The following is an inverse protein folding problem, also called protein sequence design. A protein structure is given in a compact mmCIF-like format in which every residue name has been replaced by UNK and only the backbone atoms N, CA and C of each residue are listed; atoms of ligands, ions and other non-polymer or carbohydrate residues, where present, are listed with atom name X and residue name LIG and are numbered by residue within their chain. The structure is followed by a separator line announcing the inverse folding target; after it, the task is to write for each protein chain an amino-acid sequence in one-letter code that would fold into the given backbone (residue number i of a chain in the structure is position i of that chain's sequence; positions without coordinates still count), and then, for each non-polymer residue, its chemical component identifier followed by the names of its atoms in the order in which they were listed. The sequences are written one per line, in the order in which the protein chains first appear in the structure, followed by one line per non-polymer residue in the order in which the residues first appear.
data_IF_151216171588
#
_entry.id   IF_151216171588
#
_cell.length_a   1.000
_cell.length_b   1.000
_cell.length_c   1.000
_cell.angle_alpha   90.00
_cell.angle_beta   90.00
_cell.angle_gamma   90.00
#
_symmetry.space_group_name_H-M   'P 1'
#
loop_
_entity.id
_entity.type
_entity.pdbx_description
1 polymer ?
#
# COMPACT_ATOMS: atom_id res chain seq x y z
N UNK A 1 -17.63 -10.18 8.47
CA UNK A 1 -17.07 -9.72 6.73
C UNK A 1 -17.97 -10.22 6.23
N UNK A 2 -18.41 -9.73 5.09
CA UNK A 2 -19.37 -10.21 4.05
C UNK A 2 -18.80 -10.62 3.08
N UNK A 3 -17.85 -10.01 2.52
CA UNK A 3 -16.92 -10.41 1.39
C UNK A 3 -15.84 -11.67 1.66
N UNK A 4 -15.42 -11.78 2.71
CA UNK A 4 -14.34 -13.33 3.05
C UNK A 4 -12.90 -12.42 2.27
N UNK A 5 -12.66 -11.08 2.74
CA UNK A 5 -11.61 -10.14 2.70
C UNK A 5 -11.54 -9.24 3.15
N UNK A 6 -10.15 -8.54 3.42
CA UNK A 6 -10.15 -6.98 4.06
C UNK A 6 -10.55 -6.12 3.57
N UNK A 7 -10.90 -4.87 4.45
CA UNK A 7 -10.86 -3.89 4.13
C UNK A 7 -10.47 -3.11 3.32
N UNK A 8 -9.88 -2.49 2.28
CA UNK A 8 -8.65 -2.16 1.72
C UNK A 8 -8.99 -1.15 0.90
N UNK A 9 -7.89 0.03 1.50
CA UNK A 9 -7.75 1.38 1.33
C UNK A 9 -6.58 1.68 0.24
N UNK A 10 -6.79 2.03 -0.83
CA UNK A 10 -5.65 2.72 -1.62
C UNK A 10 -5.49 3.88 -1.19
N UNK A 11 -3.88 3.94 -1.02
CA UNK A 11 -3.45 5.11 -0.64
C UNK A 11 -1.97 5.88 -0.91
N UNK A 12 -2.39 7.01 -1.84
CA UNK A 12 -1.20 7.73 -2.44
C UNK A 12 -1.04 9.18 -2.05
N UNK A 13 0.09 9.44 -2.36
CA UNK A 13 0.01 11.28 -2.83
C UNK A 13 0.97 11.34 -4.31
N UNK A 14 0.04 12.20 -5.21
CA UNK A 14 0.51 12.63 -6.67
C UNK A 14 0.58 14.08 -6.69
N UNK A 15 1.46 14.74 -7.78
CA UNK A 15 0.90 15.86 -7.89
C UNK A 15 -0.02 16.39 -8.91
N UNK A 16 -0.51 17.76 -8.59
CA UNK A 16 -1.96 17.77 -9.73
C UNK A 16 -1.71 17.93 -11.51
N UNK A 17 0.28 17.14 -11.52
CA UNK A 17 -0.05 16.70 -12.87
C UNK A 17 0.41 15.25 -13.06
N UNK A 18 -0.53 14.43 -11.93
CA UNK A 18 -0.56 13.06 -11.84
C UNK A 18 0.88 12.36 -11.79
N UNK A 19 1.69 12.91 -11.39
CA UNK A 19 2.65 11.95 -11.01
C UNK A 19 3.52 11.84 -9.19
N UNK A 20 3.33 10.76 -9.15
CA UNK A 20 3.77 9.73 -8.12
C UNK A 20 5.15 10.04 -7.17
N UNK A 21 5.72 9.94 -8.33
CA UNK A 21 8.14 10.19 -8.36
C UNK A 21 8.21 11.15 -9.27
N UNK A 22 9.48 10.94 -8.99
CA UNK A 22 10.60 11.78 -10.50
C UNK A 22 11.02 10.64 -11.38
N UNK A 23 11.59 10.63 -12.01
CA UNK A 23 12.36 9.65 -12.79
C UNK A 23 13.41 8.74 -11.53
N UNK A 24 13.25 7.20 -12.19
CA UNK A 24 13.68 6.34 -10.75
C UNK A 24 15.66 7.09 -11.25
N UNK A 25 16.39 7.59 -12.06
CA UNK A 25 17.19 8.15 -12.21
C UNK A 25 18.03 9.20 -11.44
N UNK A 26 16.79 10.14 -10.42
CA UNK A 26 17.36 11.16 -9.66
C UNK A 26 16.63 10.90 -8.31
N UNK A 27 16.42 9.64 -7.93
CA UNK A 27 15.16 9.33 -6.92
C UNK A 27 16.43 9.80 -5.66
N UNK A 28 16.61 11.40 -5.19
CA UNK A 28 16.42 11.67 -3.66
C UNK A 28 15.00 11.23 -3.04
N UNK A 29 14.94 11.28 -1.90
CA UNK A 29 13.31 11.38 -1.08
C UNK A 29 12.81 12.56 -1.14
N UNK A 30 11.90 12.16 -2.98
CA UNK A 30 10.90 13.56 -2.71
C UNK A 30 9.73 13.29 -2.13
N UNK A 31 9.54 14.46 -0.95
CA UNK A 31 8.32 13.66 -0.65
C UNK A 31 6.94 15.17 -1.31
N UNK A 32 6.13 14.46 -1.87
CA UNK A 32 4.96 15.19 -2.41
C UNK A 32 3.91 16.04 -1.73
N UNK A 33 3.96 15.43 -0.12
CA UNK A 33 3.32 16.00 1.02
C UNK A 33 3.44 16.55 2.14
N UNK A 34 2.56 17.45 2.67
CA UNK A 34 2.86 18.49 4.06
C UNK A 34 2.95 17.58 4.70
N UNK A 35 3.45 18.65 6.14
CA UNK A 35 3.85 17.64 7.18
C UNK A 35 2.49 17.16 8.19
N UNK A 36 1.36 17.99 7.26
CA UNK A 36 0.06 17.68 8.19
C UNK A 36 -0.62 16.48 7.62
N UNK A 37 0.05 16.18 5.93
CA UNK A 37 -0.32 14.83 5.30
C UNK A 37 0.21 13.82 5.89
N UNK A 38 1.52 13.87 6.26
CA UNK A 38 2.25 12.91 6.95
C UNK A 38 1.76 12.69 7.91
N UNK A 39 1.21 13.49 9.06
CA UNK A 39 0.83 13.20 10.06
C UNK A 39 -0.70 11.96 10.38
N UNK A 40 -1.42 12.38 9.38
CA UNK A 40 -2.54 11.62 8.82
C UNK A 40 -2.58 10.68 8.30
N UNK A 41 -1.28 10.52 7.18
CA UNK A 41 -1.12 9.07 6.86
C UNK A 41 -0.73 8.32 8.17
N UNK A 42 0.15 8.52 9.27
CA UNK A 42 0.79 8.31 10.37
C UNK A 42 -0.08 7.47 11.05
N UNK A 43 -1.40 8.84 11.18
CA UNK A 43 -2.31 8.41 12.71
C UNK A 43 -3.38 7.23 11.62
N UNK A 44 -3.75 7.11 10.23
CA UNK A 44 -4.03 5.75 9.84
C UNK A 44 -3.38 5.10 9.75
N UNK A 45 -2.09 4.28 9.72
CA UNK A 45 -1.03 3.55 10.03
C UNK A 45 -1.71 2.69 11.47
N UNK A 46 -2.00 3.67 12.31
CA UNK A 46 -2.32 3.56 13.47
C UNK A 46 -3.84 3.07 13.89
N UNK A 47 -3.88 3.25 13.16
CA UNK A 47 -5.76 2.65 12.97
C UNK A 47 -5.88 1.49 12.04
N UNK A 48 -5.49 0.83 10.93
CA UNK A 48 -5.57 0.12 10.64
C UNK A 48 -4.39 -1.16 10.62
N UNK A 49 -5.25 -2.27 9.99
CA UNK A 49 -4.52 -3.61 11.25
C UNK A 49 -2.94 -3.71 10.29
N UNK A 50 -3.12 -3.64 8.68
CA UNK A 50 -1.89 -3.94 7.84
C UNK A 50 -1.79 -2.99 6.80
N UNK A 51 -0.46 -3.05 6.17
CA UNK A 51 0.02 -2.00 4.94
C UNK A 51 0.79 -3.47 4.28
N UNK A 52 0.47 -2.71 3.07
CA UNK A 52 1.09 -3.44 1.72
C UNK A 52 1.63 -2.67 0.74
N UNK A 53 3.19 -3.07 0.82
CA UNK A 53 3.66 -2.40 -0.78
C UNK A 53 4.29 -3.50 -1.48
N UNK A 54 4.70 -3.02 -2.27
CA UNK A 54 5.15 -3.80 -3.77
C UNK A 54 6.84 -3.95 -3.39
N UNK A 55 7.44 -5.01 -4.18
CA UNK A 55 8.74 -5.09 -4.10
C UNK A 55 9.49 -3.56 -4.69
N UNK A 56 9.23 -2.74 -5.39
CA UNK A 56 9.90 -2.14 -5.81
C UNK A 56 9.75 -0.49 -4.84
N UNK A 57 8.83 -0.26 -4.15
CA UNK A 57 8.79 0.52 -2.79
C UNK A 57 9.89 -0.27 -1.85
N UNK A 58 9.77 -1.31 -1.46
CA UNK A 58 10.31 -1.99 -0.43
C UNK A 58 12.28 -1.65 -0.67
N UNK A 59 12.28 -1.88 -1.92
CA UNK A 59 14.06 -1.71 -2.52
C UNK A 59 14.56 -0.03 -2.42
N UNK A 60 13.56 0.99 -3.67
CA UNK A 60 13.88 2.28 -3.43
C UNK A 60 13.87 3.27 -2.30
N UNK A 61 12.63 3.02 -1.69
CA UNK A 61 12.20 4.05 -0.64
C UNK A 61 12.66 3.41 0.61
N UNK A 62 12.91 2.22 1.03
CA UNK A 62 13.25 1.87 2.62
C UNK A 62 12.40 1.99 3.30
N UNK A 63 11.08 2.32 3.34
CA UNK A 63 10.28 2.83 4.11
C UNK A 63 10.38 1.75 5.67
N UNK A 64 10.16 2.95 6.81
CA UNK A 64 9.86 2.15 8.25
C UNK A 64 8.40 1.63 8.32
N UNK A 65 7.46 2.09 7.44
CA UNK A 65 6.15 1.21 7.96
C UNK A 65 5.24 1.57 9.13
N UNK A 66 6.08 2.54 9.71
CA UNK A 66 5.40 2.57 11.06
C UNK A 66 5.02 3.52 11.64
N UNK A 67 4.85 3.99 12.78
CA UNK A 67 3.30 5.65 13.33
C UNK A 67 4.59 6.74 13.87
N UNK A 68 5.57 6.84 13.95
CA UNK A 68 6.57 7.76 14.19
C UNK A 68 6.15 9.21 14.28
N UNK A 69 5.34 9.79 13.60
CA UNK A 69 4.89 11.24 13.98
C UNK A 69 3.17 11.01 14.36
N UNK A 70 2.67 9.65 14.89
CA UNK A 70 1.37 9.55 15.70
C UNK A 70 1.66 8.45 16.79
N UNK A 71 0.73 9.02 17.78
CA UNK A 71 0.78 8.26 18.86
C UNK A 71 -0.15 6.97 18.08
N UNK A 72 0.01 5.89 18.40
CA UNK A 72 -0.73 4.58 18.38
C UNK A 72 0.40 3.49 18.09
N UNK A 73 0.13 2.09 17.55
CA UNK A 73 0.79 0.91 17.28
C UNK A 73 0.71 1.19 15.64
N UNK A 74 2.09 0.28 15.59
CA UNK A 74 2.08 -0.11 13.88
C UNK A 74 1.38 -1.08 13.10
N UNK A 75 0.88 -0.51 12.15
CA UNK A 75 0.32 -2.00 11.34
C UNK A 75 0.95 -3.14 10.73
N UNK A 76 0.51 -4.12 10.55
CA UNK A 76 1.87 -5.38 10.15
C UNK A 76 2.25 -5.21 8.72
N UNK A 77 3.52 -4.97 8.86
CA UNK A 77 3.69 -5.09 6.82
C UNK A 77 3.89 -5.88 6.38
N UNK A 78 3.22 -6.18 5.22
CA UNK A 78 3.44 -7.32 4.04
C UNK A 78 4.12 -6.29 2.73
N UNK A 79 4.82 -7.45 2.26
CA UNK A 79 5.67 -7.20 0.75
C UNK A 79 5.24 -8.13 -0.13
N UNK A 80 5.34 -7.66 -1.46
CA UNK A 80 5.25 -8.72 -2.21
C UNK A 80 6.28 -8.67 -2.69
N UNK A 81 7.59 -10.06 -2.88
CA UNK A 81 8.67 -10.30 -3.56
C UNK A 81 8.34 -11.56 -3.93
N UNK A 82 8.47 -11.72 -4.88
CA UNK A 82 8.04 -13.22 -6.05
C UNK A 82 8.63 -14.30 -5.82
N UNK A 83 10.09 -14.44 -5.93
CA UNK A 83 11.12 -14.72 -6.08
C UNK A 83 12.04 -14.74 -4.85
N UNK A 84 11.73 -13.84 -3.53
CA UNK A 84 12.46 -13.57 -2.47
C UNK A 84 13.94 -12.68 -3.26
N UNK A 85 14.16 -12.07 -3.82
CA UNK A 85 15.19 -11.15 -4.29
C UNK A 85 15.80 -10.35 -3.70
N UNK A 86 14.59 -9.80 -2.92
CA UNK A 86 14.96 -8.40 -2.13
C UNK A 86 15.81 -8.47 -1.60
N UNK A 87 16.91 -7.70 -1.17
CA UNK A 87 17.98 -7.35 0.09
C UNK A 87 17.27 -7.52 1.55
N UNK A 88 17.71 -8.28 2.65
CA UNK A 88 17.28 -8.30 3.30
C UNK A 88 18.22 -7.03 5.01
N UNK A 89 18.64 -6.20 4.68
CA UNK A 89 19.20 -5.22 5.54
C UNK A 89 18.23 -3.82 4.93
N UNK A 90 16.81 -4.04 4.60
CA UNK A 90 15.82 -3.05 4.82
C UNK A 90 15.57 -2.84 6.26
N UNK A 91 15.28 -1.08 6.24
CA UNK A 91 14.97 -0.90 7.76
C UNK A 91 13.66 -1.80 8.44
N UNK A 92 12.80 -1.52 7.39
CA UNK A 92 11.47 -2.13 7.57
C UNK A 92 11.79 -3.82 8.78
N UNK A 93 13.25 -4.47 8.80
CA UNK A 93 12.76 -5.99 9.17
C UNK A 93 13.59 -5.82 10.28
N UNK A 94 13.95 -5.01 11.05
CA UNK A 94 14.76 -4.32 12.20
C UNK A 94 13.53 -3.57 12.83
N UNK A 95 12.55 -3.00 12.79
CA UNK A 95 11.50 -2.48 13.46
C UNK A 95 10.33 -3.72 14.01
N UNK A 96 9.96 -4.24 12.61
CA UNK A 96 8.72 -5.33 13.18
C UNK A 96 9.02 -6.18 14.01
N UNK A 97 8.13 -6.79 14.49
CA UNK A 97 8.02 -7.87 15.40
C UNK A 97 7.71 -8.83 14.22
N UNK A 98 6.60 -8.61 13.74
CA UNK A 98 5.81 -9.71 12.72
C UNK A 98 5.58 -9.17 10.72
N UNK A 99 6.15 -9.56 10.38
CA UNK A 99 6.30 -9.22 8.80
C UNK A 99 5.72 -10.12 8.24
N UNK A 100 4.53 -9.65 6.93
CA UNK A 100 4.13 -11.09 6.04
C UNK A 100 4.57 -10.75 4.48
N UNK A 101 5.20 -11.80 3.37
CA UNK A 101 5.97 -11.63 2.50
C UNK A 101 5.17 -12.42 1.77
N UNK A 102 4.34 -11.61 0.61
CA UNK A 102 4.04 -12.38 -0.65
C UNK A 102 4.79 -12.97 -1.60
N UNK A 103 4.80 -14.20 -1.61
CA UNK A 103 5.93 -14.98 -2.47
C UNK A 103 5.19 -16.09 -3.21
N UNK A 104 5.65 -15.96 -4.72
CA UNK A 104 5.69 -17.12 -5.13
C UNK A 104 5.48 -18.73 -4.67
N UNK A 105 4.56 -19.71 -4.37
CA UNK A 105 4.67 -20.87 -3.84
C UNK A 105 5.92 -21.79 -4.33
N UNK A 106 6.51 -21.47 -5.50
CA UNK A 106 7.49 -22.19 -6.05
C UNK A 106 8.90 -21.72 -5.35
N UNK A 107 9.09 -20.87 -4.56
CA UNK A 107 10.19 -19.74 -3.96
C UNK A 107 10.15 -19.94 -2.58
N UNK A 108 8.56 -20.70 -2.32
CA UNK A 108 8.59 -20.37 -0.84
C UNK A 108 9.25 -21.08 -0.21
N UNK A 109 10.46 -20.80 0.98
CA UNK A 109 11.34 -21.44 1.93
C UNK A 109 10.46 -22.47 2.51
N UNK A 110 11.31 -23.64 2.74
CA UNK A 110 11.03 -24.67 3.41
C UNK A 110 11.15 -24.48 5.15
N UNK A 111 12.10 -23.60 5.44
CA UNK A 111 12.50 -23.16 6.64
C UNK A 111 12.61 -21.43 6.86
N UNK A 112 12.12 -20.75 7.79
CA UNK A 112 11.99 -19.63 8.34
C UNK A 112 13.34 -19.43 8.15
N UNK A 113 13.71 -18.06 7.47
CA UNK A 113 14.69 -17.89 6.79
C UNK A 113 15.58 -16.82 8.19
N UNK A 114 14.05 -16.22 8.76
CA UNK A 114 13.86 -14.90 9.91
C UNK A 114 12.87 -15.03 10.51
N UNK A 115 12.93 -15.14 11.93
CA UNK A 115 12.12 -15.13 13.12
C UNK A 115 10.46 -14.55 12.55
N UNK A 116 10.78 -13.42 12.36
CA UNK A 116 9.66 -12.02 12.16
C UNK A 116 9.44 -12.15 10.84
N UNK A 117 9.52 -12.95 9.75
CA UNK A 117 8.64 -12.73 8.58
C UNK A 117 7.96 -14.01 8.38
N UNK A 118 6.78 -13.83 7.87
CA UNK A 118 6.02 -14.98 7.96
C UNK A 118 5.01 -15.40 6.14
N UNK A 119 6.24 -16.36 5.79
CA UNK A 119 5.97 -16.09 4.05
C UNK A 119 4.45 -16.52 3.93
N UNK A 120 3.45 -16.03 2.93
CA UNK A 120 2.78 -16.41 2.35
C UNK A 120 2.76 -16.58 0.79
N UNK A 121 2.68 -18.34 0.32
CA UNK A 121 3.25 -18.60 -0.54
C UNK A 121 1.78 -18.87 -1.62
N UNK A 122 1.91 -17.87 -2.68
CA UNK A 122 0.53 -17.72 -3.66
C UNK A 122 1.12 -18.20 -4.92
N UNK A 123 0.26 -18.06 -5.83
CA UNK A 123 0.45 -18.65 -7.46
C UNK A 123 0.60 -17.53 -8.31
N UNK A 124 1.18 -16.77 -8.89
CA UNK A 124 2.00 -15.80 -9.39
C UNK A 124 1.12 -15.86 -10.53
N UNK A 125 0.88 -17.15 -11.50
CA UNK A 125 -0.04 -17.01 -12.47
C UNK A 125 -1.07 -16.79 -12.57
N UNK A 126 -2.14 -17.00 -11.97
CA UNK A 126 -3.40 -16.50 -11.35
C UNK A 126 -3.51 -15.31 -11.10
N UNK A 127 -4.99 -15.01 -10.36
CA UNK A 127 -5.20 -13.70 -10.22
C UNK A 127 -4.70 -13.13 -8.70
N UNK A 128 -3.65 -12.41 -9.15
CA UNK A 128 -2.51 -11.69 -7.73
C UNK A 128 -3.46 -11.47 -6.33
N UNK A 129 -3.68 -10.23 -6.84
CA UNK A 129 -4.65 -9.67 -5.72
C UNK A 129 -5.58 -10.08 -4.87
N UNK A 130 -6.70 -11.38 -5.88
CA UNK A 130 -7.68 -11.83 -5.07
C UNK A 130 -6.89 -12.75 -4.55
N UNK A 131 -6.21 -13.52 -4.86
CA UNK A 131 -4.87 -14.33 -3.78
C UNK A 131 -4.63 -13.87 -2.82
N UNK A 132 -4.07 -12.67 -2.47
CA UNK A 132 -3.03 -11.93 -1.69
C UNK A 132 -4.64 -11.40 -0.67
N UNK A 133 -6.04 -10.94 -1.11
CA UNK A 133 -6.96 -11.06 -0.20
C UNK A 133 -7.60 -12.00 0.56
N UNK A 134 -7.98 -13.24 -0.09
CA UNK A 134 -7.87 -14.22 0.64
C UNK A 134 -7.10 -14.86 1.44
N UNK A 135 -5.95 -15.07 0.98
CA UNK A 135 -5.18 -15.12 2.55
C UNK A 135 -5.11 -14.40 3.11
N UNK A 136 -4.76 -13.14 3.22
CA UNK A 136 -5.04 -12.15 4.44
C UNK A 136 -6.01 -12.16 5.42
N UNK A 137 -7.12 -12.42 4.88
CA UNK A 137 -8.03 -12.61 5.77
C UNK A 137 -8.31 -14.10 6.33
N UNK A 138 -7.85 -15.05 5.54
CA UNK A 138 -7.70 -16.48 6.30
C UNK A 138 -6.33 -16.05 7.46
N UNK A 139 -5.50 -15.09 7.40
CA UNK A 139 -4.42 -14.79 8.56
C UNK A 139 -5.19 -13.68 9.28
N UNK A 140 -6.75 -13.27 9.46
CA UNK A 140 -7.66 -12.59 9.94
C UNK A 140 -6.97 -11.06 10.47
N UNK A 141 -6.44 -10.64 8.76
CA UNK A 141 -6.17 -9.32 8.89
C UNK A 141 -8.14 -8.63 8.51
N UNK A 142 -8.22 -7.37 9.01
CA UNK A 142 -9.32 -6.66 8.87
C UNK A 142 -9.18 -5.73 7.69
N UNK A 143 -8.30 -5.04 7.63
CA UNK A 143 -8.04 -3.88 6.90
C UNK A 143 -6.39 -3.78 6.48
N UNK A 144 -6.51 -3.26 5.41
CA UNK A 144 -4.87 -2.94 4.48
C UNK A 144 -4.97 -1.71 4.34
N UNK A 145 -4.19 -1.08 4.47
CA UNK A 145 -3.79 0.28 3.79
C UNK A 145 -2.92 -0.61 2.51
N UNK A 146 -3.20 -0.30 1.38
CA UNK A 146 -1.75 -0.36 0.15
C UNK A 146 -1.38 1.36 -0.33
N UNK A 147 -0.19 1.08 0.34
CA UNK A 147 1.14 2.33 0.44
C UNK A 147 2.03 1.85 -0.85
N UNK A 148 1.52 1.85 -1.91
CA UNK A 148 3.21 2.07 -2.45
C UNK A 148 2.85 1.13 -4.23
N UNK A 149 3.61 2.31 -4.82
CA UNK A 149 4.00 1.16 -6.57
C UNK A 149 3.12 1.31 -6.97
N UNK A 150 3.12 1.99 -7.98
CA UNK A 150 2.01 2.35 -9.43
C UNK A 150 1.38 0.57 -9.71
N UNK A 151 2.43 -0.20 -9.89
CA UNK A 151 1.87 -1.73 -10.25
C UNK A 151 1.13 -1.85 -9.25
N UNK A 152 1.22 -2.05 -8.17
CA UNK A 152 0.82 -2.72 -6.85
C UNK A 152 -0.89 -2.00 -6.69
N UNK A 153 -0.74 -0.61 -6.68
CA UNK A 153 -2.48 0.29 -6.62
C UNK A 153 -2.75 -0.55 -7.72
N UNK A 154 -2.37 -0.32 -9.04
CA UNK A 154 -3.22 -0.85 -10.26
C UNK A 154 -3.33 -1.98 -9.98
N UNK A 155 -2.64 -2.95 -9.70
CA UNK A 155 -2.82 -4.69 -9.70
C UNK A 155 -4.26 -4.70 -8.60
N UNK A 156 -4.69 -3.80 -7.30
CA UNK A 156 -6.27 -3.73 -6.96
C UNK A 156 -7.08 -2.91 -7.10
N UNK A 157 -6.84 -1.91 -8.20
CA UNK A 157 -8.17 -0.98 -8.60
C UNK A 157 -8.44 -1.77 -9.93
N UNK A 158 -7.06 -2.45 -10.87
CA UNK A 158 -8.03 -2.88 -11.83
C UNK A 158 -9.03 -4.69 -11.29
N UNK A 159 -8.50 -5.20 -10.02
CA UNK A 159 -8.90 -6.21 -9.75
C UNK A 159 -10.70 -5.39 -9.34
N UNK A 160 -10.95 -4.04 -9.07
CA UNK A 160 -11.86 -4.00 -8.40
C UNK A 160 -11.75 -3.82 -6.84
N UNK A 161 -10.61 -4.33 -6.44
CA UNK A 161 -10.13 -5.04 -4.49
C UNK A 161 -10.01 -3.99 -3.94
N UNK A 162 -10.78 -2.97 -3.77
CA UNK A 162 -10.72 -1.72 -2.73
C UNK A 162 -12.11 -1.00 -2.13
N UNK A 163 -12.04 -0.89 -1.29
CA UNK A 163 -13.29 0.06 -0.66
C UNK A 163 -13.17 1.62 -0.73
N UNK A 164 -11.85 1.80 -0.45
CA UNK A 164 -11.88 3.50 -0.42
C UNK A 164 -10.03 3.87 -1.02
N UNK A 165 -10.07 4.97 -1.23
CA UNK A 165 -9.35 5.71 -2.01
C UNK A 165 -8.85 6.80 -0.69
N UNK A 166 -7.67 7.30 -0.88
CA UNK A 166 -6.91 8.55 0.22
C UNK A 166 -5.93 8.80 -0.80
N UNK A 167 -6.54 9.54 -1.55
CA UNK A 167 -5.55 10.72 -2.36
C UNK A 167 -4.94 11.93 -1.93
N UNK A 168 -3.88 11.81 -1.60
CA UNK A 168 -3.13 13.55 -1.96
C UNK A 168 -2.81 14.07 -2.46
N UNK A 169 -3.10 14.83 -2.84
CA UNK A 169 -2.77 15.85 -4.38
C UNK A 169 -2.09 17.43 -3.83
N UNK A 170 -0.68 17.52 -4.64
CA UNK A 170 -0.53 18.95 -4.48
C UNK A 170 0.14 19.43 -5.76
N UNK A 171 0.21 21.14 -5.76
CA UNK A 171 0.88 21.22 -6.19
C UNK A 171 2.15 21.09 -6.26
N UNK A 172 3.42 20.42 -6.97
CA UNK A 172 4.32 20.39 -7.19
C UNK A 172 5.00 20.38 -8.89
N UNK A 173 6.10 20.72 -8.70
CA UNK A 173 7.07 20.78 -9.79
C UNK A 173 7.78 19.35 -10.62
N UNK A 174 7.12 18.48 -10.51
CA UNK A 174 7.52 17.02 -11.42
C UNK A 174 6.81 17.30 -12.23
N UNK A 175 7.77 17.64 -13.83
CA UNK A 175 7.20 17.61 -15.12
C UNK A 175 7.14 16.10 -16.06
N UNK A 176 7.95 15.51 -15.21
CA UNK A 176 8.61 14.01 -15.78
C UNK A 176 8.49 12.92 -14.80
N UNK A 177 8.03 11.52 -14.78
CA UNK A 177 8.35 10.77 -14.02
C UNK A 177 7.17 9.96 -13.84
N UNK A 178 6.97 9.01 -12.80
CA UNK A 178 6.41 7.90 -12.37
C UNK A 178 5.00 8.95 -12.29
N UNK A 179 3.80 8.32 -13.44
CA UNK A 179 2.23 8.82 -13.19
C UNK A 179 1.48 7.39 -12.34
N UNK A 180 0.96 8.39 -11.41
CA UNK A 180 -0.23 7.60 -10.65
C UNK A 180 -0.89 6.91 -11.32
N UNK A 181 -2.19 5.66 -10.98
CA UNK A 181 -2.31 4.54 -11.91
C UNK A 181 -3.94 5.64 -11.46
N UNK A 182 -4.59 5.25 -12.99
CA UNK A 182 -5.85 6.23 -13.48
C UNK A 182 -7.35 5.23 -12.52
N UNK A 183 -8.51 5.89 -12.24
CA UNK A 183 -9.25 4.98 -11.38
C UNK A 183 -10.52 6.16 -11.93
N UNK A 184 -11.68 5.47 -11.95
CA UNK A 184 -12.71 6.56 -11.73
C UNK A 184 -13.49 5.58 -10.54
N UNK A 185 -14.04 7.01 -9.79
CA UNK A 185 -14.80 6.64 -8.31
C UNK A 185 -15.34 8.30 -8.45
N UNK A 186 -16.52 8.12 -7.69
CA UNK A 186 -17.53 9.37 -7.45
C UNK A 186 -16.41 9.65 -5.68
N UNK A 187 -16.52 11.49 -5.97
CA UNK A 187 -15.43 11.66 -4.92
C UNK A 187 -16.64 11.76 -3.50
N UNK A 188 -16.07 11.66 -2.14
CA UNK A 188 -17.03 11.48 -0.94
C UNK A 188 -17.02 12.74 -0.24
N UNK A 189 -15.50 12.94 -0.27
CA UNK A 189 -14.90 14.05 1.03
C UNK A 189 -13.74 14.96 0.18
N UNK A 190 -13.40 15.79 0.60
CA UNK A 190 -12.11 16.85 0.39
C UNK A 190 -11.66 17.99 1.30
N UNK A 191 -10.63 17.31 1.65
CA UNK A 191 -9.76 18.61 2.77
C UNK A 191 -8.56 19.04 2.63
N UNK A 192 -8.22 20.42 2.67
CA UNK A 192 -6.82 21.06 2.99
C UNK A 192 -6.11 20.49 4.21
N UNK A 193 -5.00 19.63 4.18
CA UNK A 193 -3.92 19.63 5.30
C UNK A 193 -2.78 20.16 4.54
N UNK A 194 -2.52 21.80 5.21
CA UNK A 194 -1.72 22.51 4.80
C UNK A 194 -1.88 23.12 3.37
N UNK A 195 -0.74 22.61 2.62
CA UNK A 195 -1.05 22.79 1.16
C UNK A 195 -0.85 21.62 0.22
N UNK A 196 -1.44 20.75 1.14
CA UNK A 196 -1.82 19.30 0.23
C UNK A 196 -3.18 19.17 0.74
N UNK A 197 -4.00 18.90 -0.75
CA UNK A 197 -5.47 18.61 -0.61
C UNK A 197 -5.64 16.78 -0.31
N UNK A 198 -6.69 16.85 0.35
CA UNK A 198 -6.93 14.95 0.56
C UNK A 198 -8.39 15.03 0.04
N UNK A 199 -8.40 14.02 -0.87
CA UNK A 199 -9.33 13.65 -1.49
C UNK A 199 -9.73 11.91 -0.82
N UNK A 200 -10.89 12.07 -0.61
CA UNK A 200 -11.51 10.37 -0.08
C UNK A 200 -12.52 9.80 -1.18
N UNK A 201 -12.35 8.79 -1.81
CA UNK A 201 -13.12 8.10 -2.70
C UNK A 201 -13.50 7.07 -1.87
N UNK A 202 -14.94 6.60 -2.00
CA UNK A 202 -15.45 5.56 -1.54
C UNK A 202 -15.99 4.87 -2.51
N UNK A 203 -16.19 3.16 -2.86
CA UNK A 203 -16.43 2.48 -3.59
C UNK A 203 -18.02 1.76 -3.09
N UNK A 204 -19.08 2.62 -3.89
CA UNK A 204 -20.30 2.26 -4.15
C UNK A 204 -21.22 0.57 -3.99
N UNK A 205 -20.85 0.05 -3.04
CA UNK A 205 -21.20 -1.63 -2.73
C UNK A 205 -23.01 -1.72 -3.01
N UNK A 206 -23.68 -0.79 -3.26
CA UNK A 206 -24.89 -0.80 -3.69
C UNK A 206 -25.06 -1.12 -4.96
N UNK A 207 -23.85 -1.38 -6.09
CA UNK A 207 -24.11 -1.72 -7.16
C UNK A 207 -23.42 -3.25 -7.63
N UNK A 208 -22.81 -3.49 -6.62
CA UNK A 208 -22.15 -4.95 -7.11
C UNK A 208 -23.33 -5.95 -6.29
N UNK A 209 -24.15 -5.77 -5.51
CA UNK A 209 -25.33 -6.97 -4.87
C UNK A 209 -26.51 -6.80 -5.53
N UNK A 210 -26.33 -6.60 -6.87
CA UNK A 210 -27.78 -6.58 -8.20
C UNK A 210 -27.13 -7.64 -8.97
N UNK A 211 -25.89 -8.71 -8.87
CA UNK A 211 -26.04 -9.83 -9.83
C UNK A 211 -25.92 -11.12 -9.37
#
# INVERSE_FOLDING_TARGET
QIHKRPYFILKWAQTTSGFIAPPIKNRNPYWISSLLAKQRSHQWRSEEHAILIGANTLLHDNPKLNTRLWKGEAPIPIYIDRDLSLPTDKSLFGIHKKIYCVVDHKHAPSNLKRKNIHYLPIDFNKELSKQIALTLFEQKISSVIVEGGTKTLALFLGAGLWDEIRLFETKGNINEGIKAPSFNAILNSEEYLGNTLLKVYKKNHLKDAII
#
